data_IF_656196760095
#
_entry.id   IF_656196760095
#
_cell.length_a   1.000
_cell.length_b   1.000
_cell.length_c   1.000
_cell.angle_alpha   90.00
_cell.angle_beta   90.00
_cell.angle_gamma   90.00
#
_symmetry.space_group_name_H-M   'P 1'
#
loop_
_entity.id
_entity.type
_entity.pdbx_description
1 polymer ?
#
# COMPACT_ATOMS: atom_id res chain seq x y z
N UNK A 1 13.67 -23.71 -10.75
CA UNK A 1 14.16 -23.16 -11.87
C UNK A 1 15.45 -23.10 -12.27
N UNK A 2 15.70 -22.87 -13.47
CA UNK A 2 17.26 -22.72 -13.83
C UNK A 2 17.50 -20.88 -13.47
N UNK A 3 18.57 -20.71 -13.44
CA UNK A 3 18.85 -19.24 -13.38
C UNK A 3 19.91 -19.02 -14.41
N UNK A 4 20.17 -18.21 -15.62
CA UNK A 4 21.11 -18.09 -16.72
C UNK A 4 21.16 -16.70 -16.70
N UNK A 5 22.59 -15.97 -17.39
CA UNK A 5 22.88 -14.63 -17.74
C UNK A 5 21.71 -14.04 -18.37
N UNK A 6 20.64 -14.62 -18.52
CA UNK A 6 19.32 -13.75 -19.46
C UNK A 6 18.43 -13.80 -18.72
N UNK A 7 18.60 -14.17 -17.32
CA UNK A 7 17.16 -14.00 -16.06
C UNK A 7 17.07 -13.03 -15.68
N UNK A 8 15.94 -12.35 -15.79
CA UNK A 8 15.48 -11.14 -15.40
C UNK A 8 15.58 -11.08 -13.56
N UNK A 9 16.09 -9.82 -13.11
CA UNK A 9 16.11 -9.72 -11.97
C UNK A 9 14.97 -8.72 -11.82
N UNK A 10 13.87 -8.86 -11.03
CA UNK A 10 13.06 -8.41 -9.93
C UNK A 10 13.00 -8.16 -8.79
N UNK A 11 12.47 -7.28 -8.27
CA UNK A 11 12.38 -6.88 -6.59
C UNK A 11 10.98 -6.55 -5.83
N UNK A 12 11.65 -6.68 -4.36
CA UNK A 12 10.08 -6.28 -3.57
C UNK A 12 11.24 -5.04 -2.70
N UNK A 13 10.91 -3.73 -2.88
CA UNK A 13 12.17 -3.16 -1.92
C UNK A 13 11.30 -2.10 -1.28
N UNK A 14 11.98 -1.87 0.50
CA UNK A 14 11.00 -1.47 1.27
C UNK A 14 12.34 -0.82 2.41
N UNK A 15 12.10 -0.57 3.49
CA UNK A 15 12.69 -1.11 5.07
C UNK A 15 11.53 -0.94 6.51
N UNK A 16 11.86 -1.85 7.07
CA UNK A 16 12.23 -3.09 7.05
C UNK A 16 11.77 -4.39 5.70
N UNK A 17 12.97 -4.99 5.56
CA UNK A 17 11.65 -5.29 4.13
C UNK A 17 12.09 -7.36 4.38
N UNK A 18 12.78 -7.67 5.76
CA UNK A 18 12.75 -8.78 5.79
C UNK A 18 11.71 -10.28 5.49
N UNK A 19 10.54 -9.54 6.25
CA UNK A 19 9.07 -10.40 6.03
C UNK A 19 8.90 -9.96 5.32
N UNK A 20 9.19 -9.82 3.83
CA UNK A 20 7.98 -9.60 2.86
C UNK A 20 8.11 -11.15 2.09
N UNK A 21 6.84 -11.49 1.69
CA UNK A 21 5.99 -12.57 1.31
C UNK A 21 6.49 -12.39 -0.34
N UNK A 22 6.80 -11.31 -1.00
CA UNK A 22 7.00 -11.20 -2.06
C UNK A 22 7.71 -11.88 -3.06
N UNK A 23 9.06 -12.43 -2.52
CA UNK A 23 9.70 -13.19 -2.73
C UNK A 23 9.26 -14.86 -3.18
N UNK A 24 8.23 -15.06 -2.03
CA UNK A 24 8.20 -16.58 -2.46
C UNK A 24 6.65 -16.39 -3.16
N UNK A 25 6.00 -15.31 -2.73
CA UNK A 25 4.70 -15.37 -3.88
C UNK A 25 5.03 -15.46 -5.29
N UNK A 26 5.94 -14.25 -6.12
CA UNK A 26 6.30 -13.79 -7.03
C UNK A 26 7.52 -15.33 -7.84
N UNK A 27 8.05 -15.65 -6.90
CA UNK A 27 8.99 -16.97 -7.63
C UNK A 27 8.42 -18.11 -8.25
N UNK A 28 7.23 -18.05 -6.98
CA UNK A 28 6.08 -19.48 -7.12
C UNK A 28 5.51 -19.35 -8.60
N UNK A 29 5.02 -17.78 -8.90
CA UNK A 29 4.26 -17.49 -10.06
C UNK A 29 5.21 -17.76 -11.11
N UNK A 30 6.29 -17.10 -11.06
CA UNK A 30 7.06 -17.47 -12.37
C UNK A 30 7.71 -18.56 -12.86
N UNK A 31 7.74 -19.73 -11.77
CA UNK A 31 8.04 -21.11 -12.04
C UNK A 31 6.75 -21.76 -12.89
N UNK A 32 5.36 -21.36 -12.10
CA UNK A 32 4.22 -21.56 -12.66
C UNK A 32 4.05 -21.48 -14.35
N UNK A 33 3.92 -19.85 -14.29
CA UNK A 33 3.81 -19.05 -15.72
C UNK A 33 5.16 -19.45 -16.87
N UNK A 34 6.11 -20.23 -16.24
CA UNK A 34 7.22 -20.22 -16.93
C UNK A 34 8.00 -18.66 -17.31
N UNK A 35 7.92 -17.84 -16.40
CA UNK A 35 8.62 -16.80 -16.54
C UNK A 35 10.50 -16.57 -16.50
N UNK A 36 10.95 -16.26 -17.26
CA UNK A 36 12.73 -16.45 -16.57
C UNK A 36 12.76 -14.85 -15.73
N UNK A 37 12.07 -15.16 -14.47
CA UNK A 37 12.82 -14.15 -13.76
C UNK A 37 13.05 -14.17 -12.36
N UNK A 38 13.48 -13.78 -11.33
CA UNK A 38 13.77 -14.35 -10.45
C UNK A 38 13.13 -13.11 -9.62
N UNK A 39 12.52 -12.83 -8.64
CA UNK A 39 12.08 -11.77 -7.54
C UNK A 39 13.11 -12.16 -6.26
N UNK A 40 13.70 -11.01 -5.71
CA UNK A 40 14.52 -11.05 -4.54
C UNK A 40 14.16 -9.78 -4.00
N UNK A 41 14.44 -9.73 -2.30
CA UNK A 41 14.14 -8.41 -1.18
C UNK A 41 15.46 -7.64 -1.25
N UNK A 42 15.03 -6.49 -1.47
CA UNK A 42 16.40 -5.40 -1.15
C UNK A 42 15.63 -4.53 -0.40
N UNK A 43 16.51 -4.12 0.86
CA UNK A 43 16.09 -3.27 2.22
C UNK A 43 16.89 -1.76 1.89
N UNK A 44 16.70 -0.94 1.57
CA UNK A 44 17.23 0.51 2.23
C UNK A 44 16.22 1.41 2.95
N UNK A 45 16.94 2.35 4.12
CA UNK A 45 16.52 3.43 4.45
C UNK A 45 16.53 4.37 3.10
N UNK A 46 17.38 4.64 2.53
CA UNK A 46 17.37 5.60 1.34
C UNK A 46 16.62 5.08 -0.03
N UNK A 47 15.75 5.85 -0.37
CA UNK A 47 15.29 5.64 -1.28
C UNK A 47 16.05 5.73 -2.91
N UNK A 48 16.42 6.80 -2.75
CA UNK A 48 17.69 7.08 -3.85
C UNK A 48 18.30 6.11 -4.26
N UNK A 49 19.46 5.36 -3.14
CA UNK A 49 20.03 4.51 -3.30
C UNK A 49 19.49 3.60 -4.16
N UNK A 50 17.79 2.81 -3.69
CA UNK A 50 17.06 1.83 -4.43
C UNK A 50 16.85 1.75 -5.70
N UNK A 51 16.66 3.50 -5.91
CA UNK A 51 16.36 3.95 -7.68
C UNK A 51 17.59 3.68 -8.25
N UNK A 52 18.97 4.04 -8.09
CA UNK A 52 20.24 4.23 -8.24
C UNK A 52 20.33 2.97 -8.83
N UNK A 53 20.39 1.95 -8.14
CA UNK A 53 20.48 0.36 -7.82
C UNK A 53 19.59 -0.24 -8.82
N UNK A 54 18.11 0.19 -9.28
CA UNK A 54 16.93 -0.26 -10.07
C UNK A 54 17.92 0.15 -11.56
N UNK A 55 18.42 1.36 -11.77
CA UNK A 55 19.22 1.81 -12.81
C UNK A 55 20.18 1.19 -13.55
N UNK A 56 21.13 0.87 -12.18
CA UNK A 56 22.53 0.13 -12.57
C UNK A 56 22.32 -1.73 -12.97
N UNK A 57 21.43 -1.62 -11.99
CA UNK A 57 21.58 -3.48 -12.15
C UNK A 57 20.04 -3.97 -13.07
N UNK A 58 20.06 -3.38 -14.23
CA UNK A 58 18.83 -3.23 -14.66
C UNK A 58 17.27 -3.76 -14.26
N UNK A 59 17.05 -3.46 -13.39
CA UNK A 59 16.05 -4.46 -12.25
C UNK A 59 14.83 -4.23 -13.04
N UNK A 60 14.26 -5.02 -13.55
CA UNK A 60 12.81 -4.97 -14.65
C UNK A 60 11.84 -4.60 -13.58
N UNK A 61 11.33 -5.05 -12.50
CA UNK A 61 10.43 -4.46 -11.73
C UNK A 61 11.06 -4.63 -10.66
N UNK A 62 10.22 -3.41 -9.81
CA UNK A 62 10.32 -3.50 -8.25
C UNK A 62 8.43 -3.29 -7.53
N UNK A 63 8.00 -4.25 -6.87
CA UNK A 63 7.37 -3.94 -5.72
C UNK A 63 8.11 -3.10 -4.51
N UNK A 64 7.15 -1.76 -4.47
CA UNK A 64 7.57 -0.78 -3.43
C UNK A 64 6.32 -1.03 -2.46
N UNK A 65 7.27 -1.42 -0.86
CA UNK A 65 6.55 -1.34 0.36
C UNK A 65 7.30 0.03 1.09
N UNK A 66 6.59 0.23 2.37
CA UNK A 66 6.53 0.86 3.40
C UNK A 66 8.24 1.00 3.40
N UNK A 67 9.14 2.42 3.86
CA UNK A 67 7.75 3.70 3.63
C UNK A 67 8.08 4.30 2.41
N UNK A 68 8.37 3.10 1.12
CA UNK A 68 8.83 4.40 0.62
C UNK A 68 8.11 4.61 -1.03
N UNK A 69 6.69 4.02 -0.39
CA UNK A 69 5.69 4.22 -1.90
C UNK A 69 5.57 5.96 -2.33
N UNK A 70 5.51 6.91 -1.27
CA UNK A 70 5.50 8.29 -1.55
C UNK A 70 6.55 8.97 -2.24
N UNK A 71 7.43 9.03 -1.34
CA UNK A 71 8.92 8.98 -1.51
C UNK A 71 9.78 8.75 -2.68
N UNK A 72 9.20 7.86 -3.26
CA UNK A 72 9.79 6.98 -5.05
C UNK A 72 9.46 7.99 -5.84
N UNK A 73 8.46 8.86 -5.42
CA UNK A 73 7.44 9.38 -6.74
C UNK A 73 8.61 10.49 -7.62
N UNK A 74 9.13 11.30 -6.94
CA UNK A 74 9.59 12.09 -8.11
C UNK A 74 10.75 11.69 -8.27
N UNK A 75 11.38 10.20 -7.80
CA UNK A 75 12.30 9.77 -8.36
C UNK A 75 12.41 9.26 -9.87
N UNK A 76 11.41 8.99 -9.96
CA UNK A 76 10.72 7.90 -11.64
C UNK A 76 10.56 9.10 -12.74
N UNK A 77 10.81 8.66 -14.09
CA UNK A 77 10.78 9.51 -15.07
C UNK A 77 9.60 9.74 -15.27
N UNK A 78 8.65 8.60 -15.06
CA UNK A 78 7.13 8.91 -14.84
C UNK A 78 6.33 8.09 -14.37
N UNK A 79 4.93 8.71 -13.50
CA UNK A 79 4.09 7.83 -13.31
C UNK A 79 2.75 8.00 -13.38
N UNK A 80 2.31 6.73 -13.72
CA UNK A 80 0.64 6.65 -14.14
C UNK A 80 -0.36 7.83 -13.43
N UNK A 81 -1.80 8.25 -14.46
CA UNK A 81 -2.40 9.06 -13.60
C UNK A 81 -2.59 8.29 -12.03
N UNK A 82 -3.46 7.23 -12.41
CA UNK A 82 -3.92 6.61 -11.20
C UNK A 82 -2.90 6.67 -10.18
N UNK A 83 -1.95 6.30 -10.60
CA UNK A 83 -0.94 6.54 -9.16
C UNK A 83 -0.49 8.20 -8.72
N UNK A 84 -0.24 8.97 -9.64
CA UNK A 84 -0.78 10.29 -9.25
C UNK A 84 -1.68 10.78 -8.18
N UNK A 85 -2.61 10.39 -8.44
CA UNK A 85 -4.52 10.34 -7.88
C UNK A 85 -4.24 10.20 -6.60
N UNK A 86 -3.41 9.30 -6.67
CA UNK A 86 -3.30 8.23 -5.15
C UNK A 86 -2.08 8.77 -4.75
N UNK A 87 -1.12 9.67 -5.01
CA UNK A 87 0.23 10.02 -4.07
C UNK A 87 0.63 8.85 -3.71
N UNK A 88 0.45 7.50 -4.35
CA UNK A 88 2.09 7.01 -3.96
C UNK A 88 1.82 5.57 -5.21
N UNK A 89 3.05 4.87 -5.53
CA UNK A 89 3.82 4.22 -6.20
C UNK A 89 3.87 3.24 -5.82
N UNK A 90 3.06 1.69 -6.02
CA UNK A 90 3.57 0.12 -5.19
C UNK A 90 4.37 -0.81 -6.27
N UNK A 91 4.59 -0.54 -7.68
CA UNK A 91 5.19 -0.75 -8.55
C UNK A 91 5.64 0.42 -9.63
N UNK A 92 7.14 -0.38 -9.71
CA UNK A 92 8.07 0.23 -10.65
C UNK A 92 8.38 -0.83 -11.96
N UNK A 93 8.06 -0.04 -13.01
CA UNK A 93 8.74 -0.60 -14.36
C UNK A 93 9.68 0.07 -14.69
N UNK A 94 11.02 -0.87 -15.44
CA UNK A 94 12.19 -0.34 -15.87
C UNK A 94 11.94 -0.70 -17.47
N UNK A 95 11.69 0.37 -18.15
CA UNK A 95 11.42 -0.20 -19.87
C UNK A 95 12.43 1.31 -20.23
N UNK A 96 13.22 0.24 -21.47
CA UNK A 96 13.61 1.38 -22.52
C UNK A 96 14.69 2.68 -21.75
N UNK A 97 15.33 2.38 -20.16
CA UNK A 97 15.89 3.49 -19.93
C UNK A 97 15.08 3.91 -18.69
N UNK A 98 13.83 3.54 -18.89
CA UNK A 98 12.72 4.85 -18.37
C UNK A 98 12.20 3.84 -16.95
N UNK A 99 12.16 4.68 -15.71
CA UNK A 99 11.28 3.80 -14.59
C UNK A 99 9.75 4.92 -14.70
N UNK A 100 9.03 4.00 -14.86
CA UNK A 100 7.63 4.19 -14.71
C UNK A 100 6.78 3.64 -13.35
N UNK A 101 6.35 4.44 -12.53
CA UNK A 101 5.37 4.00 -11.64
C UNK A 101 3.87 3.98 -11.81
N UNK A 102 3.56 2.49 -11.12
CA UNK A 102 2.32 2.16 -11.16
C UNK A 102 1.27 2.16 -9.55
N UNK A 103 0.14 2.06 -9.48
CA UNK A 103 -0.68 1.45 -8.07
C UNK A 103 -1.08 0.52 -9.01
N UNK A 104 -1.38 -0.79 -8.14
CA UNK A 104 -1.45 -2.14 -8.57
C UNK A 104 -2.51 -2.22 -6.95
N UNK A 105 -2.12 -1.76 -5.67
CA UNK A 105 -3.27 -1.83 -4.68
C UNK A 105 -4.52 -1.63 -4.74
N UNK A 106 -4.61 -0.50 -5.57
CA UNK A 106 -6.05 -0.02 -5.48
C UNK A 106 -6.86 -1.28 -6.43
N UNK A 107 -6.20 -1.75 -7.26
CA UNK A 107 -6.77 -2.71 -8.13
C UNK A 107 -6.94 -4.14 -7.07
N UNK A 108 -6.39 -4.53 -5.88
CA UNK A 108 -6.29 -5.30 -4.77
C UNK A 108 -7.57 -4.87 -3.80
N UNK A 109 -7.63 -3.83 -3.53
CA UNK A 109 -8.46 -3.20 -2.68
C UNK A 109 -9.81 -3.37 -3.30
N UNK A 110 -9.97 -3.11 -4.58
CA UNK A 110 -11.78 -2.76 -4.96
C UNK A 110 -11.63 -4.22 -4.72
N UNK A 111 -11.00 -5.44 -5.26
CA UNK A 111 -11.54 -7.23 -5.25
C UNK A 111 -11.58 -7.41 -3.85
N UNK A 112 -11.06 -7.22 -2.97
CA UNK A 112 -11.20 -7.64 -1.43
C UNK A 112 -12.37 -6.97 -1.13
N UNK A 113 -12.47 -5.44 -0.86
CA UNK A 113 -14.10 -5.11 -0.49
C UNK A 113 -15.15 -5.19 -1.91
N UNK A 114 -15.15 -6.11 -2.72
CA UNK A 114 -16.33 -6.15 -3.59
C UNK A 114 -17.78 -6.92 -2.69
N UNK A 115 -18.40 -6.49 -2.96
CA UNK A 115 -20.06 -7.07 -2.25
C UNK A 115 -20.80 -5.37 -1.22
N UNK A 116 -19.00 -5.07 -0.71
CA UNK A 116 -19.67 -4.05 0.36
C UNK A 116 -20.16 -2.89 0.17
N UNK A 117 -20.98 -2.65 1.15
CA UNK A 117 -22.30 -1.25 0.74
C UNK A 117 -21.31 -0.12 0.73
N UNK A 118 -20.55 0.38 0.08
CA UNK A 118 -20.10 2.02 0.62
C UNK A 118 -20.28 3.11 0.12
N UNK A 119 -21.53 3.19 -0.72
CA UNK A 119 -22.12 4.40 -1.17
C UNK A 119 -22.86 5.01 0.20
N UNK A 120 -22.30 6.34 0.72
CA UNK A 120 -22.90 6.96 1.56
C UNK A 120 -22.63 6.48 3.02
N UNK A 121 -21.88 5.58 2.76
CA UNK A 121 -21.87 4.97 4.09
C UNK A 121 -20.19 5.66 5.11
N UNK A 122 -19.98 5.46 6.56
CA UNK A 122 -19.25 5.72 7.16
C UNK A 122 -17.99 4.47 7.04
N UNK A 123 -17.15 5.19 6.75
CA UNK A 123 -15.81 4.45 6.80
C UNK A 123 -14.87 4.93 8.05
N UNK A 124 -14.43 4.17 8.59
CA UNK A 124 -12.57 4.35 9.20
C UNK A 124 -12.15 3.89 8.59
N UNK A 125 -11.04 4.95 8.33
CA UNK A 125 -9.15 4.37 8.18
C UNK A 125 -8.56 4.59 9.34
N UNK A 126 -7.79 3.89 9.45
CA UNK A 126 -6.88 3.93 10.43
C UNK A 126 -5.42 4.19 9.59
N UNK A 127 -4.81 5.10 10.09
CA UNK A 127 -3.29 5.34 9.37
C UNK A 127 -3.30 6.64 7.97
N UNK A 128 -2.28 7.22 7.52
CA UNK A 128 -2.24 8.03 6.40
C UNK A 128 -1.14 7.93 5.99
N UNK A 129 -0.48 6.34 5.51
CA UNK A 129 0.33 6.20 4.78
C UNK A 129 0.33 5.66 3.43
N UNK A 130 1.27 5.52 2.70
CA UNK A 130 0.90 4.94 1.10
C UNK A 130 0.17 4.16 0.76
N UNK A 131 -0.24 3.14 1.91
CA UNK A 131 -1.60 2.07 1.63
C UNK A 131 -2.91 2.75 1.82
N UNK A 132 -2.78 3.98 3.28
CA UNK A 132 -4.37 4.41 3.71
C UNK A 132 -4.43 5.35 2.22
N UNK A 133 -3.54 6.30 1.61
CA UNK A 133 -3.63 6.98 0.54
C UNK A 133 -4.67 6.48 -0.40
N UNK A 134 -3.97 4.94 -0.66
CA UNK A 134 -4.87 4.11 -1.96
C UNK A 134 -6.35 4.00 -1.56
N UNK A 135 -5.95 3.09 -0.17
CA UNK A 135 -7.69 3.02 0.30
C UNK A 135 -8.36 4.26 0.58
N UNK A 136 -8.35 5.73 0.54
CA UNK A 136 -8.81 6.81 0.37
C UNK A 136 -9.42 6.72 -1.13
N UNK A 137 -8.41 6.91 -1.71
CA UNK A 137 -8.64 6.96 -3.43
C UNK A 137 -9.93 6.27 -3.35
N UNK A 138 -9.78 5.06 -2.97
CA UNK A 138 -10.91 3.69 -3.31
C UNK A 138 -11.75 4.15 -3.19
N UNK A 139 -12.24 4.82 -1.73
CA UNK A 139 -13.35 4.83 -0.86
C UNK A 139 -14.09 6.25 -1.54
N UNK A 140 -13.50 6.85 -1.66
CA UNK A 140 -13.49 8.50 -2.33
C UNK A 140 -14.79 8.19 -3.73
N UNK A 141 -14.26 7.26 -4.56
CA UNK A 141 -14.51 6.52 -6.21
C UNK A 141 -16.03 6.09 -5.35
N UNK A 142 -16.06 4.77 -4.27
CA UNK A 142 -17.29 4.75 -3.86
C UNK A 142 -18.23 5.59 -3.31
N UNK A 143 -18.17 6.66 -3.27
CA UNK A 143 -18.93 7.76 -2.26
C UNK A 143 -18.92 7.45 -1.04
N UNK A 144 -18.23 7.10 0.00
CA UNK A 144 -18.19 6.68 1.27
C UNK A 144 -17.61 8.21 1.85
N UNK A 145 -18.14 8.01 3.28
CA UNK A 145 -17.71 9.27 4.45
C UNK A 145 -16.33 8.36 5.07
N UNK A 146 -15.22 9.19 4.72
CA UNK A 146 -13.99 8.84 5.18
C UNK A 146 -13.84 9.18 6.69
N UNK A 147 -13.64 8.84 7.84
CA UNK A 147 -13.04 9.14 9.46
C UNK A 147 -11.51 8.72 9.04
N UNK A 148 -10.58 9.41 8.64
CA UNK A 148 -9.17 9.13 9.05
C UNK A 148 -8.56 9.46 10.55
N UNK A 149 -7.79 8.29 11.26
CA UNK A 149 -7.34 8.68 12.35
C UNK A 149 -5.42 8.00 12.18
N UNK A 150 -4.69 8.86 12.51
CA UNK A 150 -3.61 8.69 12.35
C UNK A 150 -2.68 9.59 13.41
N UNK A 151 -1.70 8.85 14.20
CA UNK A 151 -0.57 9.61 15.31
C UNK A 151 0.04 11.01 14.72
N UNK A 152 0.54 10.90 13.57
CA UNK A 152 0.88 12.15 12.10
C UNK A 152 -0.15 12.61 11.92
N UNK A 153 -0.74 14.13 13.02
CA UNK A 153 -1.81 14.53 12.45
C UNK A 153 -1.59 15.50 11.02
N UNK A 154 -0.09 16.17 10.55
CA UNK A 154 -0.16 16.74 9.47
C UNK A 154 -0.51 15.08 8.17
N UNK A 155 0.03 14.13 8.33
CA UNK A 155 -0.19 13.11 7.10
C UNK A 155 -1.54 13.14 7.86
N UNK A 156 -2.56 13.39 8.69
CA UNK A 156 -3.83 12.57 7.87
C UNK A 156 -4.60 13.92 8.16
N UNK A 157 -4.21 15.59 7.80
CA UNK A 157 -4.60 16.70 6.90
C UNK A 157 -4.65 16.85 6.00
N UNK A 158 -2.97 16.16 5.43
CA UNK A 158 -3.23 16.24 4.14
C UNK A 158 -3.30 15.18 3.09
N UNK A 159 -4.05 14.06 3.69
CA UNK A 159 -4.61 12.82 3.17
C UNK A 159 -6.09 13.35 3.56
N UNK A 160 -7.01 14.15 4.37
CA UNK A 160 -7.98 14.95 4.30
C UNK A 160 -8.19 15.92 3.02
N UNK A 161 -7.08 16.60 3.42
CA UNK A 161 -7.60 17.67 2.09
C UNK A 161 -7.46 17.02 0.69
N UNK A 162 -7.01 15.82 0.14
CA UNK A 162 -6.47 14.70 -0.96
C UNK A 162 -8.25 14.50 -1.31
N UNK A 163 -8.38 13.68 -0.22
CA UNK A 163 -9.60 12.89 -0.64
C UNK A 163 -10.48 13.34 0.18
N UNK A 164 -11.03 14.36 0.81
CA UNK A 164 -12.39 14.80 1.41
C UNK A 164 -12.64 14.02 2.66
N UNK A 165 -11.26 13.78 3.60
CA UNK A 165 -11.46 12.94 4.57
C UNK A 165 -11.51 13.50 5.73
N UNK A 166 -12.93 13.46 6.95
CA UNK A 166 -12.89 13.78 8.12
C UNK A 166 -11.62 13.52 9.15
N UNK A 167 -10.71 13.93 9.36
CA UNK A 167 -9.24 14.05 10.51
C UNK A 167 -10.11 13.66 11.87
N UNK A 168 -9.57 12.74 12.66
CA UNK A 168 -10.28 12.26 14.33
C UNK A 168 -8.96 12.48 14.72
N UNK A 169 -9.04 13.44 15.91
CA UNK A 169 -7.95 12.86 16.97
C UNK A 169 -7.75 11.84 17.50
N UNK A 170 -9.20 11.39 18.43
CA UNK A 170 -9.52 10.31 18.73
C UNK A 170 -10.85 9.93 18.05
N UNK A 171 -10.38 8.50 17.89
CA UNK A 171 -11.59 7.53 16.52
C UNK A 171 -13.21 7.30 17.34
N UNK A 172 -13.35 8.02 18.97
CA UNK A 172 -14.55 8.47 19.96
C UNK A 172 -15.21 9.49 19.36
N UNK A 173 -14.53 10.48 18.87
CA UNK A 173 -15.14 11.91 17.85
C UNK A 173 -15.88 11.93 16.85
N UNK A 174 -15.53 10.97 16.00
CA UNK A 174 -16.48 9.97 15.29
C UNK A 174 -17.97 9.15 15.15
N UNK A 175 -18.59 8.71 14.02
CA UNK A 175 -19.86 8.11 14.13
C UNK A 175 -19.77 7.25 14.69
N UNK A 176 -20.43 6.69 16.04
CA UNK A 176 -20.94 5.66 16.45
C UNK A 176 -21.04 4.30 16.38
N UNK A 177 -21.17 3.84 14.80
CA UNK A 177 -21.02 2.97 13.83
C UNK A 177 -20.29 3.19 12.45
N UNK A 178 -19.33 2.09 12.40
CA UNK A 178 -18.61 2.08 10.73
C UNK A 178 -19.34 1.00 10.09
N UNK A 179 -19.24 1.21 8.87
CA UNK A 179 -19.80 0.06 8.02
C UNK A 179 -18.70 -0.61 7.36
N UNK A 180 -17.49 -0.11 7.57
CA UNK A 180 -16.04 -0.04 7.04
C UNK A 180 -15.47 0.21 8.44
N UNK A 181 -14.35 -0.47 8.88
CA UNK A 181 -13.00 -0.30 9.26
C UNK A 181 -11.83 -1.31 8.59
N UNK A 182 -11.06 0.21 8.13
CA UNK A 182 -9.55 -0.37 7.54
C UNK A 182 -8.39 -0.21 8.26
N UNK A 183 -7.96 -1.33 9.02
CA UNK A 183 -6.24 -0.66 9.26
C UNK A 183 -5.55 -0.69 8.38
N UNK A 184 -4.57 0.78 7.99
CA UNK A 184 -3.92 0.76 6.66
C UNK A 184 -2.39 1.38 7.89
N UNK A 185 -2.04 0.75 9.18
CA UNK A 185 -0.60 1.09 9.86
C UNK A 185 -0.21 -0.76 10.01
N UNK A 186 1.06 -0.43 10.78
CA UNK A 186 1.59 -1.33 11.01
C UNK A 186 1.04 -2.26 12.34
N UNK A 187 0.30 -1.63 13.18
CA UNK A 187 -0.47 -2.44 14.36
C UNK A 187 -0.83 -3.32 13.79
N UNK A 188 -0.98 -4.51 14.56
CA UNK A 188 -0.80 -5.94 14.04
C UNK A 188 0.13 -6.69 13.67
N UNK A 189 1.27 -6.32 13.54
CA UNK A 189 2.12 -6.81 13.07
C UNK A 189 3.58 -7.49 13.99
N UNK A 190 4.27 -7.97 14.01
CA UNK A 190 5.38 -8.31 15.15
C UNK A 190 5.99 -6.97 15.17
N UNK A 191 6.45 -6.94 16.61
CA UNK A 191 6.32 -7.94 17.81
C UNK A 191 4.99 -7.54 18.62
N UNK A 192 4.37 -7.09 18.01
CA UNK A 192 2.93 -6.75 18.57
C UNK A 192 1.56 -7.44 18.08
N UNK A 193 1.03 -8.39 17.91
CA UNK A 193 0.43 -9.30 16.72
C UNK A 193 -1.46 -9.01 17.14
N UNK A 194 -1.23 -9.01 18.70
CA UNK A 194 -2.73 -8.84 19.45
C UNK A 194 -2.91 -7.18 19.56
N UNK A 195 -2.29 -6.46 18.70
CA UNK A 195 -2.26 -4.87 19.45
C UNK A 195 -3.23 -4.38 18.01
N UNK A 196 -4.26 -3.92 18.80
CA UNK A 196 -5.40 -3.39 18.28
C UNK A 196 -5.47 -1.97 17.50
N UNK A 197 -5.79 -1.33 16.75
CA UNK A 197 -5.81 -0.45 16.10
C UNK A 197 -6.64 0.89 16.45
N UNK A 198 -7.81 0.35 16.69
CA UNK A 198 -8.86 1.01 17.64
C UNK A 198 -9.45 0.18 18.74
N UNK A 199 -10.41 1.02 19.47
CA UNK A 199 -10.61 0.50 20.63
C UNK A 199 -11.91 -0.36 20.26
N UNK A 200 -12.10 -1.56 21.28
CA UNK A 200 -13.47 -2.49 20.99
C UNK A 200 -14.91 -2.06 20.45
N UNK A 201 -14.70 -0.95 21.51
CA UNK A 201 -15.90 -0.13 21.32
C UNK A 201 -16.62 0.65 19.73
N UNK A 202 -15.78 0.66 18.82
CA UNK A 202 -16.32 0.88 17.32
C UNK A 202 -16.17 -0.16 17.20
N UNK A 203 -16.31 -1.43 17.34
CA UNK A 203 -16.46 -3.13 16.50
C UNK A 203 -17.82 -3.18 17.06
N UNK A 204 -19.33 -3.10 15.88
CA UNK A 204 -20.38 -3.98 15.70
C UNK A 204 -20.27 -5.10 15.28
N UNK A 205 -21.57 -5.54 15.34
CA UNK A 205 -21.97 -6.82 14.67
C UNK A 205 -21.69 -6.97 13.01
N UNK A 206 -22.20 -6.45 12.53
CA UNK A 206 -22.75 -4.91 11.23
C UNK A 206 -21.22 -4.62 10.56
N UNK A 207 -20.30 -4.52 11.25
CA UNK A 207 -19.23 -3.48 10.97
C UNK A 207 -18.46 -4.49 10.49
N UNK A 208 -18.22 -4.39 8.85
CA UNK A 208 -16.85 -5.54 7.87
C UNK A 208 -15.54 -4.53 8.35
N UNK A 209 -14.64 -5.54 9.39
CA UNK A 209 -13.28 -5.02 8.87
C UNK A 209 -12.05 -5.57 7.71
N UNK A 210 -11.55 -4.46 7.48
CA UNK A 210 -10.02 -4.85 6.25
C UNK A 210 -9.22 -4.55 7.25
N UNK A 211 -8.21 -5.26 7.21
CA UNK A 211 -7.04 -5.63 7.49
C UNK A 211 -5.42 -5.51 6.68
N UNK A 212 -5.19 -4.39 6.56
CA UNK A 212 -4.07 -4.53 5.37
C UNK A 212 -2.25 -5.52 5.17
N UNK A 213 -2.49 -5.67 7.21
CA UNK A 213 -1.73 -6.40 7.56
C UNK A 213 -2.21 -8.25 7.69
N UNK A 214 -0.68 -8.71 7.15
CA UNK A 214 -1.28 -10.13 6.32
C UNK A 214 0.00 -10.77 7.22
N UNK A 215 0.23 -10.38 8.12
CA UNK A 215 1.01 -11.65 8.98
C UNK A 215 0.46 -12.48 10.21
#
# INVERSE_FOLDING_TARGET
MQISPATKLTAVIGDPIVHSLSPLLHNKVYEEEKVDAVMLAFGNPSVEKLVAAMRALPIHLAAVTMPHKQTIMPLLDEVDSVAKDIGAVNTVVYREGKLTGYNTDVVGIAKALMGVALQDADVLLVGAGGAARTVAHYLRGEGAHIYCHNRDVAQAEQLSRTFGATHMKDVEEGPTSYRLIVNATPIGMNPEPDAMPVPETVLKSDTVVFDLVYS
#
